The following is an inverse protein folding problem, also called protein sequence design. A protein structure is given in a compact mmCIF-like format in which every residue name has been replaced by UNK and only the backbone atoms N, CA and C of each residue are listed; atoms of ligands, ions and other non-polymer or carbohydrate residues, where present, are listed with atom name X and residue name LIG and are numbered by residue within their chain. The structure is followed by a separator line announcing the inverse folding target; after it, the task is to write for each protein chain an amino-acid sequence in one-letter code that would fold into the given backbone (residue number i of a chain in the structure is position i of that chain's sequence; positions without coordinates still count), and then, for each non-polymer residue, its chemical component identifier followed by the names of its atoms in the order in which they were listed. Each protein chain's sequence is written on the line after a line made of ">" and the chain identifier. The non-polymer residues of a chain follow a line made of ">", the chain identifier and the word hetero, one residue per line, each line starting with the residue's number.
data_IF_578883229705
#
_entry.id   IF_578883229705
#
_cell.length_a   1.000
_cell.length_b   1.000
_cell.length_c   1.000
_cell.angle_alpha   90.00
_cell.angle_beta   90.00
_cell.angle_gamma   90.00
#
_symmetry.space_group_name_H-M   'P 1'
#
loop_
_entity.id
_entity.type
_entity.pdbx_description
1 polymer ?
#
# COMPACT_ATOMS: atom_id res chain seq x y z
N UNK A 1 -1.38 -20.71 10.02
CA UNK A 1 -2.22 -20.52 9.58
C UNK A 1 -2.96 -19.48 8.91
N UNK A 2 -3.11 -19.07 7.09
CA UNK A 2 -3.17 -17.49 6.75
C UNK A 2 -3.83 -17.12 7.63
N UNK A 3 -3.62 -15.33 7.10
CA UNK A 3 -5.13 -14.73 7.11
C UNK A 3 -5.86 -14.90 6.36
N UNK A 4 -7.27 -16.09 6.61
CA UNK A 4 -8.60 -15.74 6.02
C UNK A 4 -9.59 -14.56 6.52
N UNK A 5 -8.42 -13.68 5.87
CA UNK A 5 -9.43 -12.52 6.22
C UNK A 5 -10.60 -12.08 5.05
N UNK A 6 -10.99 -13.36 4.66
CA UNK A 6 -12.23 -13.02 3.30
C UNK A 6 -11.93 -12.73 1.90
N UNK A 7 -10.69 -11.61 2.24
CA UNK A 7 -10.04 -10.98 1.22
C UNK A 7 -9.23 -11.87 0.21
N UNK A 8 -9.29 -11.10 -1.08
CA UNK A 8 -8.45 -11.94 -2.28
C UNK A 8 -8.96 -13.11 -2.74
N UNK A 9 -10.26 -13.07 -2.63
CA UNK A 9 -10.61 -14.75 -3.27
C UNK A 9 -10.33 -14.42 -5.08
N UNK A 10 -10.02 -13.53 -5.30
CA UNK A 10 -10.01 -13.51 -6.40
C UNK A 10 -8.69 -12.19 -6.83
N UNK A 11 -7.60 -12.34 -7.63
CA UNK A 11 -7.00 -11.23 -7.82
C UNK A 11 -7.56 -9.84 -7.58
N UNK A 12 -6.55 -9.40 -6.95
CA UNK A 12 -7.06 -7.47 -6.75
C UNK A 12 -6.97 -6.93 -7.83
N UNK A 13 -7.63 -6.07 -8.41
CA UNK A 13 -8.33 -5.22 -9.84
C UNK A 13 -8.21 -3.63 -9.33
N UNK A 14 -7.45 -2.71 -10.00
CA UNK A 14 -7.34 -1.24 -9.53
C UNK A 14 -6.09 -0.79 -10.68
N UNK A 15 -5.68 0.46 -9.52
CA UNK A 15 -4.99 1.37 -10.18
C UNK A 15 -3.44 1.91 -9.33
N UNK A 16 -2.59 2.19 -9.60
CA UNK A 16 -1.57 2.49 -9.00
C UNK A 16 -0.93 3.69 -9.26
N UNK A 17 -0.36 4.60 -8.49
CA UNK A 17 -0.29 5.73 -8.94
C UNK A 17 1.23 5.63 -9.01
N UNK A 18 2.26 4.78 -8.96
CA UNK A 18 3.72 4.94 -9.54
C UNK A 18 4.36 4.68 -10.48
N UNK A 19 3.94 3.76 -11.56
CA UNK A 19 3.86 4.09 -12.83
C UNK A 19 3.90 5.25 -13.78
N UNK A 20 3.45 6.31 -13.29
CA UNK A 20 3.27 7.05 -13.92
C UNK A 20 3.34 8.91 -13.69
N UNK A 21 3.03 8.87 -12.05
CA UNK A 21 3.49 9.72 -11.30
C UNK A 21 4.29 9.75 -10.51
N UNK A 22 5.15 8.83 -10.35
CA UNK A 22 6.20 8.71 -9.24
C UNK A 22 5.64 9.46 -8.36
N UNK A 23 6.76 10.25 -7.31
CA UNK A 23 6.35 11.02 -6.37
C UNK A 23 5.60 12.50 -6.58
N UNK A 24 5.41 12.68 -7.99
CA UNK A 24 4.88 13.80 -8.16
C UNK A 24 2.53 13.71 -8.09
N UNK A 25 2.41 13.00 -7.15
CA UNK A 25 1.50 12.59 -6.62
C UNK A 25 0.49 13.48 -5.94
N UNK A 26 -1.23 13.86 -5.94
CA UNK A 26 -1.46 14.59 -4.92
C UNK A 26 -2.95 13.88 -5.09
N UNK A 27 -3.86 14.19 -3.80
CA UNK A 27 -4.96 14.49 -3.93
C UNK A 27 -6.43 14.47 -4.61
N UNK A 28 -6.01 15.50 -5.57
CA UNK A 28 -6.49 15.84 -6.61
C UNK A 28 -6.36 14.79 -7.67
N UNK A 29 -5.15 14.57 -8.06
CA UNK A 29 -4.96 12.84 -9.16
C UNK A 29 -5.79 12.31 -8.70
N UNK A 30 -5.75 11.55 -8.04
CA UNK A 30 -6.21 10.54 -7.36
C UNK A 30 -8.07 10.78 -7.09
N UNK A 31 -8.36 11.78 -6.76
CA UNK A 31 -10.04 12.01 -6.93
C UNK A 31 -10.31 12.08 -8.20
N UNK A 32 -9.82 12.89 -9.32
CA UNK A 32 -9.65 12.52 -10.98
C UNK A 32 -9.42 10.85 -11.24
N UNK A 33 -8.61 10.60 -10.52
CA UNK A 33 -8.67 8.88 -11.20
C UNK A 33 -9.47 7.75 -10.94
N UNK A 34 -10.36 8.84 -9.67
CA UNK A 34 -11.45 7.69 -8.95
C UNK A 34 -12.53 7.93 -10.14
N UNK A 35 -12.45 9.35 -9.93
CA UNK A 35 -13.54 10.06 -11.39
C UNK A 35 -13.50 9.35 -12.57
N UNK A 36 -12.54 9.08 -13.00
CA UNK A 36 -12.25 8.10 -14.35
C UNK A 36 -12.03 6.99 -14.63
N UNK A 37 -11.83 6.12 -13.24
CA UNK A 37 -12.39 4.76 -13.20
C UNK A 37 -13.94 4.28 -13.33
N UNK A 38 -15.08 5.48 -13.06
CA UNK A 38 -16.47 5.42 -12.88
C UNK A 38 -16.34 5.67 -14.55
N UNK A 39 -16.41 6.55 -14.64
CA UNK A 39 -16.94 7.77 -15.98
C UNK A 39 -16.53 6.64 -17.28
N UNK A 40 -14.99 5.77 -17.12
CA UNK A 40 -14.53 5.23 -18.49
C UNK A 40 -15.12 3.49 -18.03
N UNK A 41 -15.99 3.37 -16.89
CA UNK A 41 -16.15 2.08 -17.28
C UNK A 41 -15.76 1.27 -16.70
N UNK A 42 -14.39 1.33 -16.42
CA UNK A 42 -13.66 0.39 -16.08
C UNK A 42 -13.76 -0.21 -14.43
N UNK A 43 -14.48 0.68 -13.50
CA UNK A 43 -15.08 0.20 -12.72
C UNK A 43 -16.10 -0.64 -12.36
N UNK A 44 -16.96 -1.04 -13.50
CA UNK A 44 -17.59 -1.99 -13.68
C UNK A 44 -17.08 -3.28 -13.89
N UNK A 45 -16.10 -3.08 -14.50
CA UNK A 45 -15.46 -4.12 -14.68
C UNK A 45 -14.40 -4.87 -13.82
N UNK A 46 -14.05 -3.98 -12.81
CA UNK A 46 -13.89 -4.87 -11.81
C UNK A 46 -12.61 -3.88 -10.99
N UNK A 47 -12.19 -2.82 -11.67
CA UNK A 47 -11.23 -2.19 -11.45
C UNK A 47 -11.67 -1.27 -10.24
N UNK A 48 -11.09 -1.44 -8.60
CA UNK A 48 -12.18 -0.72 -7.58
C UNK A 48 -11.20 -0.47 -6.66
N UNK A 49 -9.63 -0.74 -6.61
CA UNK A 49 -8.80 -0.18 -5.56
C UNK A 49 -8.42 0.87 -6.60
N UNK A 50 -8.19 2.13 -5.51
CA UNK A 50 -7.04 3.44 -6.52
C UNK A 50 -6.47 3.14 -4.96
N UNK A 51 -4.91 2.80 -5.80
CA UNK A 51 -3.87 2.66 -4.59
C UNK A 51 -2.76 4.10 -4.94
N UNK A 52 -3.20 5.03 -3.68
CA UNK A 52 -1.41 5.99 -3.58
C UNK A 52 0.06 5.07 -3.16
N UNK A 53 0.97 5.05 -3.53
CA UNK A 53 2.34 4.79 -3.73
C UNK A 53 2.95 5.91 -2.87
N UNK A 54 4.13 5.88 -2.80
CA UNK A 54 5.31 6.28 -2.21
C UNK A 54 4.82 8.33 -2.27
N UNK A 55 5.50 8.80 -1.13
CA UNK A 55 5.63 9.82 -1.58
C UNK A 55 3.88 10.65 -0.91
N UNK A 56 3.61 10.21 -0.45
CA UNK A 56 1.91 10.94 0.25
C UNK A 56 1.81 11.50 1.73
N UNK A 57 2.81 11.01 2.74
CA UNK A 57 2.66 11.48 3.93
C UNK A 57 4.11 12.93 3.87
N UNK A 58 4.21 13.38 5.45
CA UNK A 58 5.53 14.49 5.29
C UNK A 58 6.15 13.25 5.90
N UNK A 59 7.91 14.26 5.78
CA UNK A 59 8.50 13.46 6.12
C UNK A 59 9.03 13.10 7.54
N UNK A 60 8.26 13.54 8.57
CA UNK A 60 8.30 13.50 9.71
C UNK A 60 6.74 13.26 10.15
N UNK A 61 7.11 11.89 11.23
CA UNK A 61 5.48 11.91 11.81
C UNK A 61 5.26 13.20 13.57
N UNK A 62 4.18 13.02 13.64
CA UNK A 62 3.80 13.97 14.57
C UNK A 62 4.29 13.77 15.70
N UNK A 63 3.83 14.69 16.91
CA UNK A 63 3.98 14.00 18.05
C UNK A 63 4.05 13.63 18.73
N UNK A 64 2.41 12.72 18.45
CA UNK A 64 2.48 11.43 18.96
C UNK A 64 2.97 10.34 18.32
N UNK A 65 4.03 10.29 17.18
CA UNK A 65 4.29 9.22 16.09
C UNK A 65 3.53 9.12 15.10
N UNK A 66 2.19 9.34 14.85
CA UNK A 66 1.38 9.44 13.61
C UNK A 66 1.92 9.54 12.20
N UNK A 67 1.89 8.89 11.40
CA UNK A 67 2.43 9.48 10.40
C UNK A 67 0.94 11.01 9.99
N UNK A 68 1.51 11.38 9.42
CA UNK A 68 0.52 12.97 8.98
C UNK A 68 0.75 13.35 6.97
N UNK A 69 -0.71 13.12 6.65
CA UNK A 69 -0.74 12.95 5.25
C UNK A 69 0.11 14.96 4.81
N UNK A 70 0.52 14.61 3.67
CA UNK A 70 1.21 15.63 3.56
C UNK A 70 0.30 16.66 3.16
N UNK A 71 0.40 17.80 3.95
CA UNK A 71 -0.32 19.40 3.47
C UNK A 71 -0.18 19.68 2.60
N UNK A 72 0.62 19.83 1.44
CA UNK A 72 0.74 20.35 0.31
C UNK A 72 0.00 19.78 -0.50
N UNK A 73 -0.01 18.19 -0.80
CA UNK A 73 -0.71 17.35 -1.67
C UNK A 73 -1.71 16.79 -1.22
N UNK A 74 -1.80 16.46 -0.17
CA UNK A 74 -3.11 16.10 0.56
C UNK A 74 -3.52 16.73 1.74
N UNK A 75 -3.78 18.16 1.16
CA UNK A 75 -4.53 19.08 2.59
C UNK A 75 -5.52 18.93 2.85
N UNK A 76 -6.52 17.92 2.27
CA UNK A 76 -7.67 17.22 3.23
C UNK A 76 -7.47 16.04 3.97
N UNK A 77 -6.59 15.43 4.18
CA UNK A 77 -6.19 14.36 4.68
C UNK A 77 -6.82 12.91 3.89
N UNK A 78 -6.34 11.87 4.17
CA UNK A 78 -6.22 10.58 3.95
C UNK A 78 -8.05 10.05 4.12
N UNK A 79 -7.94 10.24 5.17
CA UNK A 79 -9.60 9.97 5.68
C UNK A 79 -11.10 10.48 4.48
N UNK A 80 -10.33 12.27 4.19
CA UNK A 80 -11.53 12.16 2.99
C UNK A 80 -11.73 12.16 2.07
N UNK A 81 -10.36 11.54 1.37
CA UNK A 81 -9.94 11.01 0.37
C UNK A 81 -10.55 9.68 0.33
N UNK A 82 -10.50 8.89 1.56
CA UNK A 82 -11.11 7.24 1.32
C UNK A 82 -12.65 7.51 1.22
N UNK A 83 -13.29 8.86 2.40
CA UNK A 83 -14.54 8.92 2.22
C UNK A 83 -15.14 9.00 0.75
N UNK A 84 -14.45 9.74 0.24
CA UNK A 84 -14.75 10.72 -1.55
C UNK A 84 -14.79 8.89 -2.72
N UNK A 85 -13.79 8.45 -2.17
CA UNK A 85 -13.24 7.11 -3.16
C UNK A 85 -13.93 6.32 -2.47
N UNK A 86 -15.00 5.79 -1.38
CA UNK A 86 -16.14 5.15 -0.99
C UNK A 86 -17.40 5.44 -1.87
N UNK A 87 -17.74 6.84 -1.81
CA UNK A 87 -18.84 7.54 -1.96
C UNK A 87 -18.88 7.10 -4.03
N UNK A 88 -17.85 6.49 -4.16
CA UNK A 88 -18.25 5.74 -5.28
C UNK A 88 -18.13 4.45 -6.10
N UNK A 89 -18.21 3.96 -4.85
CA UNK A 89 -18.00 2.33 -4.47
C UNK A 89 -16.64 1.56 -4.92
N UNK A 90 -15.68 3.01 -5.36
CA UNK A 90 -14.19 2.24 -5.22
C UNK A 90 -13.80 2.06 -3.82
N UNK A 91 -12.59 1.34 -3.79
CA UNK A 91 -12.06 1.12 -2.16
C UNK A 91 -10.16 2.30 -2.83
N UNK A 92 -9.47 2.53 -1.21
CA UNK A 92 -8.84 3.58 -1.28
C UNK A 92 -7.39 2.27 -0.79
N UNK A 93 -6.03 2.49 -1.68
CA UNK A 93 -5.26 1.70 -1.36
C UNK A 93 -4.00 2.92 -0.56
N UNK A 94 -3.40 2.30 0.78
CA UNK A 94 -2.09 3.13 0.87
C UNK A 94 -0.97 2.54 0.98
N UNK A 95 0.31 3.21 0.80
CA UNK A 95 1.87 2.43 0.76
C UNK A 95 2.68 2.95 1.87
N UNK A 96 3.24 2.15 2.38
CA UNK A 96 4.19 2.01 3.65
C UNK A 96 5.53 0.99 3.35
N UNK A 97 6.28 1.59 3.79
CA UNK A 97 7.61 0.43 3.92
C UNK A 97 8.12 -0.71 5.39
N UNK A 98 8.09 -1.80 5.13
CA UNK A 98 8.68 -2.53 6.23
C UNK A 98 10.39 -2.36 6.64
N UNK A 99 10.23 -0.95 6.76
CA UNK A 99 11.76 -0.22 6.71
C UNK A 99 11.82 1.02 8.01
N UNK A 100 12.98 1.67 8.33
CA UNK A 100 12.37 2.79 9.01
C UNK A 100 12.28 4.51 7.66
N UNK A 101 12.71 4.14 6.61
CA UNK A 101 11.92 5.27 5.99
C UNK A 101 11.47 4.55 4.67
N UNK A 102 10.40 5.12 3.64
CA UNK A 102 10.34 4.63 2.42
C UNK A 102 11.32 4.68 1.20
N UNK A 103 11.15 3.73 -0.05
CA UNK A 103 12.43 3.72 -0.83
C UNK A 103 12.43 5.10 -1.47
N UNK A 104 11.49 6.06 -1.35
CA UNK A 104 11.88 7.36 -1.93
C UNK A 104 12.91 8.23 -1.05
N UNK A 105 12.98 7.93 -0.01
CA UNK A 105 13.25 8.61 1.78
C UNK A 105 12.72 10.10 1.80
N UNK A 106 11.43 10.07 1.55
CA UNK A 106 10.39 10.84 1.49
C UNK A 106 9.24 11.02 2.65
N UNK A 107 9.29 9.84 3.32
CA UNK A 107 8.74 10.02 4.16
C UNK A 107 8.82 8.09 5.24
N UNK A 108 8.50 8.65 6.46
CA UNK A 108 8.29 7.17 7.29
C UNK A 108 8.09 6.15 6.82
N UNK A 109 8.97 5.34 7.03
CA UNK A 109 8.41 3.64 6.67
C UNK A 109 7.64 3.27 8.17
N UNK A 110 7.02 1.77 8.60
CA UNK A 110 5.87 1.68 9.49
C UNK A 110 7.02 0.74 10.18
N UNK A 111 8.09 0.87 10.09
CA UNK A 111 8.97 -0.68 10.95
C UNK A 111 9.28 -0.03 12.76
N UNK A 112 8.73 -0.80 13.45
CA UNK A 112 8.63 -0.46 14.93
C UNK A 112 7.19 0.91 15.56
N UNK A 113 6.44 1.15 14.03
CA UNK A 113 5.31 1.71 14.64
C UNK A 113 3.98 0.72 13.15
N UNK A 114 4.68 -0.75 13.99
CA UNK A 114 2.94 -1.63 13.02
C UNK A 114 1.79 -0.89 13.34
N UNK A 115 1.85 -1.68 14.52
CA UNK A 115 0.24 -1.40 15.53
C UNK A 115 -0.12 -0.02 15.06
N UNK A 116 0.84 0.89 15.58
CA UNK A 116 0.00 2.50 15.51
C UNK A 116 -0.30 3.09 14.13
N UNK A 117 0.86 2.61 12.98
CA UNK A 117 0.44 2.64 11.35
C UNK A 117 -1.15 2.11 11.03
N UNK A 118 -1.31 0.64 11.05
CA UNK A 118 -2.24 -0.15 10.87
C UNK A 118 -3.41 0.37 11.76
N UNK A 119 -3.67 0.96 12.82
CA UNK A 119 -4.91 1.81 13.35
C UNK A 119 -4.93 2.60 12.60
N UNK A 120 -4.56 3.86 12.18
CA UNK A 120 -4.21 5.11 11.62
C UNK A 120 -5.02 4.61 10.25
N UNK A 121 -4.54 4.03 9.45
CA UNK A 121 -5.10 3.51 8.13
C UNK A 121 -6.06 2.84 8.23
N UNK A 122 -6.72 2.08 9.21
CA UNK A 122 -8.18 1.54 9.74
C UNK A 122 -8.79 2.68 10.00
N UNK A 123 -8.36 3.51 10.87
CA UNK A 123 -9.13 4.71 11.32
C UNK A 123 -9.08 6.05 9.59
N UNK A 124 -8.77 5.97 9.18
CA UNK A 124 -8.72 6.37 7.70
C UNK A 124 -9.68 6.41 6.55
N UNK A 125 -9.63 4.63 6.80
CA UNK A 125 -10.97 3.70 5.91
C UNK A 125 -9.92 3.32 5.00
N UNK A 126 -8.71 2.98 4.86
CA UNK A 126 -7.64 2.74 3.84
C UNK A 126 -8.62 1.19 3.91
N UNK A 127 -8.51 0.53 2.83
CA UNK A 127 -8.61 -1.25 2.25
C UNK A 127 -7.32 -1.76 1.73
N UNK A 128 -6.50 -0.66 1.46
CA UNK A 128 -4.96 -1.95 0.62
C UNK A 128 -4.04 -1.14 1.48
N UNK A 129 -3.00 -2.03 1.80
CA UNK A 129 -1.80 -1.89 1.88
C UNK A 129 -0.93 -2.54 1.31
N UNK A 130 0.00 -1.89 0.36
CA UNK A 130 1.39 -1.91 -0.24
C UNK A 130 2.11 -2.01 0.80
N UNK A 131 3.15 -3.19 1.18
CA UNK A 131 4.22 -2.83 2.39
C UNK A 131 5.31 -3.24 1.93
N UNK A 132 6.06 -2.56 1.45
CA UNK A 132 7.97 -2.53 0.62
C UNK A 132 8.71 -2.96 1.67
N UNK A 133 10.13 -2.91 0.89
CA UNK A 133 10.98 -3.59 1.52
C UNK A 133 12.42 -2.91 1.91
N UNK A 134 12.28 -1.53 1.30
CA UNK A 134 13.31 -0.44 1.78
C UNK A 134 14.16 0.10 3.56
N UNK A 135 14.99 0.69 3.46
CA UNK A 135 15.88 0.59 5.07
C UNK A 135 15.69 0.17 5.92
N UNK A 136 15.79 -1.36 5.53
CA UNK A 136 15.62 -2.41 6.91
C UNK A 136 15.76 -2.73 8.17
N UNK A 137 17.32 -1.53 8.43
CA UNK A 137 17.95 -1.51 9.64
C UNK A 137 18.36 -2.55 10.14
N UNK A 138 18.41 -3.55 8.96
CA UNK A 138 19.87 -4.77 9.11
C UNK A 138 19.01 -5.81 9.82
N UNK A 139 17.46 -5.53 9.45
CA UNK A 139 16.57 -6.93 10.30
C UNK A 139 16.17 -7.42 9.36
N UNK A 140 16.06 -8.81 9.33
CA UNK A 140 15.58 -9.96 8.45
C UNK A 140 13.86 -9.30 7.89
N UNK A 141 13.76 -10.32 6.80
CA UNK A 141 12.45 -9.75 5.89
C UNK A 141 11.28 -10.98 6.60
N UNK A 142 11.78 -11.77 7.35
CA UNK A 142 10.54 -12.83 8.35
C UNK A 142 10.32 -11.86 9.34
N UNK A 143 11.10 -10.72 10.13
CA UNK A 143 11.04 -10.52 11.65
C UNK A 143 10.44 -9.34 10.77
N UNK A 144 10.31 -8.32 9.96
CA UNK A 144 9.83 -7.31 9.71
C UNK A 144 8.06 -7.47 8.68
N UNK A 145 8.48 -8.17 7.96
CA UNK A 145 7.06 -8.73 7.03
C UNK A 145 5.84 -9.28 8.98
N UNK A 146 6.71 -9.76 9.87
CA UNK A 146 5.80 -10.70 10.86
C UNK A 146 5.11 -9.71 11.49
N UNK A 147 6.01 -8.87 12.02
CA UNK A 147 5.08 -7.29 13.02
C UNK A 147 3.79 -6.73 12.04
N UNK A 148 4.55 -6.86 10.73
CA UNK A 148 3.22 -5.99 10.47
C UNK A 148 2.23 -6.56 10.44
N UNK A 149 2.15 -7.94 9.73
CA UNK A 149 1.60 -9.05 9.41
C UNK A 149 0.02 -9.60 11.03
N UNK A 150 0.97 -9.55 11.98
CA UNK A 150 0.51 -9.23 13.26
C UNK A 150 -0.31 -7.90 13.71
N UNK A 151 0.47 -7.10 13.20
CA UNK A 151 -0.80 -5.53 13.33
C UNK A 151 -2.09 -5.65 12.48
N UNK A 152 -1.77 -6.05 11.26
CA UNK A 152 -2.99 -6.49 10.53
C UNK A 152 -4.09 -7.42 10.82
N UNK A 153 -3.44 -8.33 11.05
CA UNK A 153 -4.60 -9.29 11.98
C UNK A 153 -5.26 -8.50 13.06
N UNK A 154 -4.71 -8.18 13.69
CA UNK A 154 -5.15 -7.52 15.35
C UNK A 154 -6.04 -6.35 15.02
N UNK A 155 -5.21 -5.26 13.87
CA UNK A 155 -6.38 -4.27 14.19
C UNK A 155 -6.63 -3.74 12.21
N UNK A 156 -6.28 -4.85 10.93
CA UNK A 156 -6.64 -4.37 9.72
C UNK A 156 -7.26 -5.62 9.15
N UNK A 157 -7.95 -5.84 10.02
CA UNK A 157 -8.94 -7.20 9.64
C UNK A 157 -9.27 -6.96 7.88
N UNK A 158 -10.02 -5.51 7.50
CA UNK A 158 -10.46 -5.36 6.51
C UNK A 158 -9.34 -5.09 5.70
N UNK A 159 -8.16 -4.75 5.51
CA UNK A 159 -6.78 -4.14 4.47
C UNK A 159 -6.57 -5.01 4.10
N UNK A 160 -6.91 -4.98 2.68
CA UNK A 160 -5.73 -6.40 1.84
C UNK A 160 -4.45 -6.30 1.99
N UNK A 161 -3.52 -7.03 2.15
CA UNK A 161 -2.24 -6.88 2.74
C UNK A 161 -1.47 -7.86 1.47
N UNK A 162 -0.70 -6.42 0.81
CA UNK A 162 0.58 -6.80 -0.29
C UNK A 162 1.64 -6.73 -0.35
N UNK A 163 2.41 -7.79 0.12
CA UNK A 163 4.12 -7.36 0.21
C UNK A 163 4.61 -7.29 -0.90
N UNK A 164 5.81 -6.00 -0.78
CA UNK A 164 6.64 -5.90 -2.03
C UNK A 164 8.00 -5.90 -1.26
N UNK A 165 8.55 -7.10 -1.57
CA UNK A 165 9.93 -7.42 -0.92
C UNK A 165 10.86 -7.91 -2.29
N UNK A 166 10.08 -7.88 -3.28
CA UNK A 166 10.83 -8.32 -4.73
C UNK A 166 10.94 -9.70 -5.23
N UNK A 167 10.28 -10.81 -4.28
CA UNK A 167 11.07 -11.75 -4.18
C UNK A 167 12.23 -12.13 -3.53
N UNK A 168 12.79 -11.40 -2.24
CA UNK A 168 13.88 -12.24 -1.64
C UNK A 168 12.93 -13.20 -0.87
N UNK A 169 13.66 -14.04 -0.77
CA UNK A 169 13.42 -15.62 0.05
C UNK A 169 12.11 -16.09 -0.58
N UNK A 170 12.11 -15.92 -1.40
CA UNK A 170 11.24 -16.90 -2.50
C UNK A 170 9.83 -16.59 -1.57
N UNK A 171 9.01 -15.42 -1.68
CA UNK A 171 7.68 -15.27 -0.96
C UNK A 171 6.67 -16.18 -1.18
N UNK A 172 6.55 -16.92 -2.27
CA UNK A 172 5.90 -17.66 -2.83
C UNK A 172 5.07 -18.93 -1.70
N UNK A 173 6.85 -18.74 -1.14
CA UNK A 173 6.72 -20.14 -0.06
C UNK A 173 5.86 -19.75 1.19
N UNK A 174 6.50 -18.72 2.32
CA UNK A 174 5.88 -18.12 3.13
C UNK A 174 4.95 -17.03 3.75
N UNK A 175 4.61 -16.05 2.21
CA UNK A 175 4.18 -15.14 2.33
C UNK A 175 2.44 -15.36 2.62
N UNK A 176 1.72 -16.18 2.19
CA UNK A 176 0.20 -17.00 2.35
C UNK A 176 0.57 -17.09 3.94
N UNK A 177 1.44 -17.71 4.58
CA UNK A 177 0.99 -17.90 6.10
C UNK A 177 1.50 -16.78 7.06
N UNK A 178 1.77 -15.47 6.71
CA UNK A 178 1.44 -14.45 7.41
C UNK A 178 0.86 -14.12 6.71
N UNK A 179 -0.11 -14.45 6.08
CA UNK A 179 -1.52 -13.74 6.08
C UNK A 179 -1.51 -12.47 4.81
N UNK A 180 -0.37 -12.20 4.00
CA UNK A 180 0.14 -11.86 2.70
C UNK A 180 -0.92 -12.13 2.08
N UNK A 181 -2.03 -11.39 1.08
CA UNK A 181 -3.39 -11.56 0.08
C UNK A 181 -2.37 -11.52 -1.29
N UNK A 182 -1.26 -11.25 -1.52
CA UNK A 182 -0.41 -11.52 -2.61
C UNK A 182 1.03 -10.84 -2.17
N UNK A 183 2.09 -11.05 -2.69
CA UNK A 183 3.44 -11.01 -3.07
C UNK A 183 4.09 -10.67 -3.73
N UNK A 184 5.04 -9.52 -4.49
CA UNK A 184 5.66 -9.44 -5.63
C UNK A 184 6.80 -10.58 -5.88
N UNK A 185 6.94 -10.97 -6.89
CA UNK A 185 7.70 -12.64 -7.39
C UNK A 185 9.23 -11.99 -7.89
N UNK A 186 9.21 -10.74 -8.09
CA UNK A 186 10.48 -10.02 -8.83
C UNK A 186 10.85 -8.44 -8.30
N UNK A 187 11.51 -7.56 -8.88
CA UNK A 187 12.05 -6.05 -8.92
C UNK A 187 10.94 -5.47 -9.87
N UNK A 188 11.16 -3.95 -9.83
CA UNK A 188 9.93 -3.33 -10.29
C UNK A 188 10.37 -3.55 -12.08
N UNK A 189 8.80 -3.33 -12.82
CA UNK A 189 9.27 -3.59 -13.71
C UNK A 189 9.02 -1.75 -14.27
N UNK A 190 9.60 -2.11 -15.78
CA UNK A 190 9.74 -0.54 -16.19
C UNK A 190 9.30 -0.43 -17.56
N UNK A 191 8.64 0.48 -17.81
CA UNK A 191 7.92 0.62 -19.32
C UNK A 191 9.07 0.30 -20.90
N UNK A 192 9.40 -0.64 -20.34
CA UNK A 192 10.16 -1.60 -21.69
C UNK A 192 10.05 -3.02 -22.29
N UNK A 193 10.28 -3.75 -23.58
CA UNK A 193 9.70 -5.05 -23.51
C UNK A 193 10.83 -6.07 -22.60
N UNK A 194 12.10 -5.48 -22.40
CA UNK A 194 13.10 -6.61 -22.02
C UNK A 194 12.59 -6.68 -20.68
N UNK A 195 11.95 -5.46 -19.42
CA UNK A 195 11.65 -5.97 -18.12
C UNK A 195 10.37 -6.41 -17.95
N UNK A 196 9.37 -6.11 -19.18
CA UNK A 196 8.16 -7.01 -19.27
C UNK A 196 8.49 -8.46 -18.51
N UNK A 197 9.35 -8.73 -20.01
CA UNK A 197 9.53 -10.08 -20.11
C UNK A 197 10.34 -10.85 -19.06
N UNK A 198 11.56 -9.87 -18.47
CA UNK A 198 12.67 -10.49 -17.23
C UNK A 198 11.78 -11.33 -16.36
N UNK A 199 11.52 -12.33 -15.87
CA UNK A 199 11.64 -13.17 -14.41
C UNK A 199 13.42 -13.46 -14.96
N UNK A 200 13.46 -12.86 -13.53
CA UNK A 200 14.97 -12.71 -13.19
C UNK A 200 14.71 -12.78 -11.69
#
# INVERSE_FOLDING_TARGET
>A
EALENGLGRTPQMGWNSWNHFYCGISEEIIRETADALINTGLAQLGYKYVNIDDCWAELNRDYQGNMVPNKRTFPSGIKALADYVHAKGLKLGIYSDAGTQTCSNKMPGSLDHEEQDVKTFASWGVDYLKYDNCNDAGRSVNERYTRMSNAMKKYGQNIFFSLCEWGNENPATWARGMGGNSWRTTGDIADNWGRCCSFH
#
